data_IF_166056260001
#
_entry.id   IF_166056260001
#
_cell.length_a   1.000
_cell.length_b   1.000
_cell.length_c   1.000
_cell.angle_alpha   90.00
_cell.angle_beta   90.00
_cell.angle_gamma   90.00
#
_symmetry.space_group_name_H-M   'P 1'
#
loop_
_entity.id
_entity.type
_entity.pdbx_description
1 polymer ?
#
# COMPACT_ATOMS: atom_id res chain seq x y z
N UNK A 1 -28.60 -8.32 -39.39
CA UNK A 1 -27.48 -8.14 -39.99
C UNK A 1 -26.50 -7.03 -39.23
N UNK A 2 -25.07 -7.24 -38.97
CA UNK A 2 -23.98 -6.14 -38.80
C UNK A 2 -24.41 -5.87 -37.31
N UNK A 3 -23.24 -5.65 -36.87
CA UNK A 3 -22.81 -5.24 -35.50
C UNK A 3 -22.10 -3.40 -34.89
N UNK A 4 -22.04 -3.07 -33.61
CA UNK A 4 -21.67 -2.48 -33.21
C UNK A 4 -20.56 -1.00 -33.61
N UNK A 5 -20.44 0.08 -33.06
CA UNK A 5 -20.43 0.16 -31.08
C UNK A 5 -20.39 1.43 -31.13
N UNK A 6 -20.23 2.12 -30.36
CA UNK A 6 -19.95 3.58 -29.59
C UNK A 6 -21.02 4.71 -28.85
N UNK A 7 -20.79 5.56 -28.23
CA UNK A 7 -21.76 6.81 -28.15
C UNK A 7 -22.02 6.95 -26.41
N UNK A 8 -20.89 7.90 -25.59
CA UNK A 8 -21.21 7.79 -24.30
C UNK A 8 -22.53 8.99 -24.15
N UNK A 9 -23.43 8.73 -22.80
CA UNK A 9 -23.83 10.11 -22.14
C UNK A 9 -23.65 10.78 -21.08
N UNK A 10 -23.07 11.74 -20.56
CA UNK A 10 -22.66 11.83 -19.40
C UNK A 10 -24.54 12.43 -19.36
N UNK A 11 -24.92 12.36 -17.67
CA UNK A 11 -25.48 13.13 -16.99
C UNK A 11 -24.62 14.03 -15.84
N UNK A 12 -25.26 14.88 -15.48
CA UNK A 12 -24.37 15.73 -14.51
C UNK A 12 -25.22 16.68 -13.08
N UNK A 13 -24.31 17.25 -12.47
CA UNK A 13 -25.30 17.77 -11.64
C UNK A 13 -25.25 16.74 -9.95
N UNK A 14 -25.37 17.14 -8.68
CA UNK A 14 -24.44 18.40 -8.41
C UNK A 14 -23.87 18.01 -6.47
N UNK A 15 -23.44 18.81 -5.79
CA UNK A 15 -23.03 20.29 -5.77
C UNK A 15 -21.78 20.36 -5.10
N UNK A 16 -20.37 20.92 -5.48
CA UNK A 16 -19.45 22.03 -4.62
C UNK A 16 -18.62 22.52 -5.32
N UNK A 17 -18.56 23.77 -5.01
CA UNK A 17 -17.65 24.33 -5.88
C UNK A 17 -16.72 24.94 -5.80
N UNK A 18 -15.68 24.80 -6.34
CA UNK A 18 -14.69 25.76 -6.42
C UNK A 18 -14.53 26.75 -8.01
N UNK A 19 -14.15 28.16 -7.54
CA UNK A 19 -14.19 28.94 -8.59
C UNK A 19 -12.26 29.08 -9.10
N UNK A 20 -12.26 28.81 -10.26
CA UNK A 20 -11.38 30.16 -11.23
C UNK A 20 -10.18 29.93 -10.77
N UNK A 21 -9.03 28.56 -11.28
CA UNK A 21 -7.84 28.90 -12.08
C UNK A 21 -7.92 28.01 -12.87
N UNK A 22 -7.37 28.61 -13.64
CA UNK A 22 -6.38 27.63 -15.46
C UNK A 22 -5.33 26.86 -15.11
N UNK A 23 -5.55 25.80 -16.43
CA UNK A 23 -4.26 24.81 -16.51
C UNK A 23 -3.70 24.47 -14.78
N UNK A 24 -3.73 22.92 -15.00
CA UNK A 24 -4.05 22.35 -13.87
C UNK A 24 -2.12 21.84 -13.71
N UNK A 25 -2.18 22.23 -12.45
CA UNK A 25 -0.04 22.28 -11.89
C UNK A 25 -0.09 20.29 -11.16
N UNK A 26 -1.28 19.73 -11.42
CA UNK A 26 -0.88 18.30 -11.22
C UNK A 26 -0.21 17.42 -12.42
N UNK A 27 -0.44 18.17 -13.43
CA UNK A 27 -0.08 17.48 -14.44
C UNK A 27 1.09 17.37 -14.82
N UNK A 28 1.85 18.53 -14.70
CA UNK A 28 3.51 18.64 -14.89
C UNK A 28 4.06 17.60 -13.79
N UNK A 29 3.95 17.57 -12.53
CA UNK A 29 4.01 16.77 -12.04
C UNK A 29 4.33 14.75 -12.55
N UNK A 30 2.83 15.07 -12.72
CA UNK A 30 3.07 13.35 -13.42
C UNK A 30 3.50 13.29 -14.50
N UNK A 31 3.58 14.14 -15.10
CA UNK A 31 4.38 13.99 -17.13
C UNK A 31 5.66 13.78 -16.32
N UNK A 32 6.34 14.33 -15.11
CA UNK A 32 7.92 14.11 -15.41
C UNK A 32 8.22 13.11 -14.47
N UNK A 33 7.01 12.37 -13.82
CA UNK A 33 7.33 10.45 -13.41
C UNK A 33 7.34 9.69 -14.63
N UNK A 34 6.45 10.10 -15.71
CA UNK A 34 6.43 9.02 -17.03
C UNK A 34 7.61 8.49 -17.80
N UNK A 35 9.01 9.33 -17.62
CA UNK A 35 10.14 8.94 -18.00
C UNK A 35 11.25 7.71 -17.88
N UNK A 36 10.74 7.67 -17.09
CA UNK A 36 11.67 6.11 -16.36
C UNK A 36 11.53 5.04 -16.45
N UNK A 37 12.60 4.46 -17.69
CA UNK A 37 12.80 3.25 -17.91
C UNK A 37 14.23 3.55 -18.36
N UNK A 38 15.19 2.38 -18.21
CA UNK A 38 16.26 1.63 -18.47
C UNK A 38 17.23 2.62 -17.73
N UNK A 39 18.25 2.54 -16.95
CA UNK A 39 19.03 2.93 -16.77
C UNK A 39 19.33 4.14 -15.56
N UNK A 40 19.37 3.43 -14.16
CA UNK A 40 19.65 3.78 -13.31
C UNK A 40 19.65 5.72 -12.55
N UNK A 41 18.80 5.80 -13.00
CA UNK A 41 18.65 7.25 -12.82
C UNK A 41 18.17 7.93 -11.49
N UNK A 42 18.99 7.93 -10.71
CA UNK A 42 19.65 8.78 -9.17
C UNK A 42 19.52 10.01 -9.05
N UNK A 43 20.06 10.13 -10.24
CA UNK A 43 20.49 11.42 -10.76
C UNK A 43 19.24 12.14 -10.95
N UNK A 44 18.44 12.06 -11.81
CA UNK A 44 16.86 12.24 -12.26
C UNK A 44 15.75 12.43 -10.98
N UNK A 45 15.86 11.82 -10.28
CA UNK A 45 15.29 11.85 -9.01
C UNK A 45 15.79 12.65 -7.91
N UNK A 46 17.40 12.76 -7.73
CA UNK A 46 17.41 14.09 -7.22
C UNK A 46 17.12 15.62 -7.81
N UNK A 47 17.39 15.72 -9.26
CA UNK A 47 17.21 16.32 -10.09
C UNK A 47 15.28 17.17 -9.89
N UNK A 48 14.59 16.01 -10.12
CA UNK A 48 13.32 16.28 -9.90
C UNK A 48 12.93 16.80 -8.46
N UNK A 49 13.61 16.34 -7.26
CA UNK A 49 13.09 16.79 -6.21
C UNK A 49 13.71 18.15 -5.90
N UNK A 50 15.22 18.52 -6.61
CA UNK A 50 15.75 19.76 -6.79
C UNK A 50 15.28 21.21 -7.38
N UNK A 51 14.22 20.71 -8.81
CA UNK A 51 13.15 21.88 -9.57
C UNK A 51 11.85 21.25 -8.35
N UNK A 52 11.22 20.50 -7.75
CA UNK A 52 9.66 20.53 -7.07
C UNK A 52 10.53 22.00 -6.07
N UNK A 53 11.48 21.60 -5.79
CA UNK A 53 11.94 22.79 -4.13
C UNK A 53 12.25 24.38 -5.16
N UNK A 54 12.72 24.52 -5.78
CA UNK A 54 13.51 25.59 -6.86
C UNK A 54 11.96 26.08 -7.03
N UNK A 55 11.04 25.24 -8.20
CA UNK A 55 10.14 25.68 -8.81
C UNK A 55 9.02 26.64 -7.60
N UNK A 56 8.72 25.55 -6.70
CA UNK A 56 7.88 25.96 -5.77
C UNK A 56 8.40 26.97 -4.93
N UNK A 57 8.60 27.97 -5.21
CA UNK A 57 9.49 29.55 -4.30
C UNK A 57 8.69 29.81 -2.93
N UNK A 58 7.26 29.01 -2.93
CA UNK A 58 7.15 29.32 -1.60
C UNK A 58 7.03 28.19 -0.74
N UNK A 59 7.61 27.87 0.56
CA UNK A 59 7.71 26.93 1.52
C UNK A 59 7.30 25.57 1.38
N UNK A 60 6.86 24.66 0.22
CA UNK A 60 7.01 23.18 0.03
C UNK A 60 8.23 22.55 0.26
N UNK A 61 8.01 22.19 1.44
CA UNK A 61 9.25 20.97 1.54
C UNK A 61 9.05 19.58 1.10
N UNK A 62 9.70 18.92 0.25
CA UNK A 62 9.47 17.56 0.00
C UNK A 62 9.81 16.73 0.63
N UNK A 63 9.26 15.79 1.50
CA UNK A 63 9.30 15.31 2.58
C UNK A 63 9.43 13.84 2.49
N UNK A 64 8.65 13.00 1.96
CA UNK A 64 9.23 11.89 0.89
C UNK A 64 8.77 11.62 0.04
N UNK A 65 9.30 10.43 -0.90
CA UNK A 65 9.36 9.76 -2.19
C UNK A 65 8.11 8.96 -2.30
N UNK A 66 7.38 8.79 -2.58
CA UNK A 66 6.68 7.15 -3.16
C UNK A 66 6.32 6.80 -4.17
N UNK A 67 7.25 5.29 -4.16
CA UNK A 67 7.09 4.89 -5.31
C UNK A 67 6.98 3.41 -5.05
N UNK A 68 6.78 2.73 -6.77
CA UNK A 68 6.44 1.25 -6.67
C UNK A 68 7.58 0.06 -6.08
N UNK A 69 7.60 -0.92 -5.78
CA UNK A 69 8.83 -2.26 -5.65
C UNK A 69 9.37 -2.34 -6.97
N UNK A 70 9.57 -2.10 -8.02
CA UNK A 70 9.79 -2.30 -9.20
C UNK A 70 11.89 -2.69 -9.01
N UNK A 71 12.05 -3.44 -9.33
CA UNK A 71 13.85 -3.95 -9.62
C UNK A 71 14.99 -2.67 -9.37
N UNK A 72 14.12 -1.53 -10.15
CA UNK A 72 15.10 -0.59 -10.03
C UNK A 72 14.84 0.69 -8.37
N UNK A 73 14.05 0.35 -8.11
CA UNK A 73 13.31 1.33 -7.05
C UNK A 73 14.24 0.71 -5.62
N UNK A 74 13.79 -0.54 -5.66
CA UNK A 74 14.67 -1.49 -5.04
C UNK A 74 16.38 -1.14 -4.82
N UNK A 75 17.03 -1.09 -6.20
CA UNK A 75 18.36 -0.88 -5.55
C UNK A 75 18.29 0.49 -5.34
N UNK A 76 17.91 1.66 -5.60
CA UNK A 76 17.96 2.98 -5.26
C UNK A 76 17.53 3.03 -4.12
N UNK A 77 16.42 2.53 -3.14
CA UNK A 77 16.26 2.49 -2.08
C UNK A 77 16.97 1.57 -1.12
N UNK A 78 18.05 0.41 -1.55
CA UNK A 78 19.29 -0.12 -1.02
C UNK A 78 20.76 0.92 -0.97
N UNK A 79 20.72 1.44 -1.70
CA UNK A 79 21.90 1.93 -2.37
C UNK A 79 22.21 3.93 -1.72
N UNK A 80 20.85 3.97 -1.06
CA UNK A 80 20.30 5.55 -0.90
C UNK A 80 19.52 5.31 0.96
N UNK A 81 20.15 5.62 1.52
CA UNK A 81 18.66 5.53 2.95
C UNK A 81 17.82 6.74 2.87
N UNK A 82 17.45 7.05 1.81
CA UNK A 82 16.93 8.75 1.49
C UNK A 82 17.74 9.57 0.97
N UNK A 83 16.79 10.49 0.32
CA UNK A 83 17.68 11.67 -0.64
C UNK A 83 18.43 12.87 0.35
N UNK A 84 19.51 12.84 0.42
CA UNK A 84 19.98 14.33 1.33
C UNK A 84 19.73 15.87 0.75
N UNK A 85 19.15 16.44 0.71
CA UNK A 85 18.45 17.50 0.48
C UNK A 85 19.00 19.54 0.74
N UNK A 86 19.64 19.80 0.31
CA UNK A 86 19.72 21.30 1.02
C UNK A 86 18.72 22.58 0.56
N UNK A 87 18.24 22.99 1.05
CA UNK A 87 17.20 24.33 1.40
C UNK A 87 18.56 25.62 1.29
N UNK A 88 17.73 26.65 0.65
CA UNK A 88 18.54 27.98 0.07
C UNK A 88 19.30 28.45 1.53
N UNK A 89 18.63 28.37 2.65
CA UNK A 89 19.49 28.46 3.69
C UNK A 89 20.71 27.90 4.03
N UNK A 90 20.63 26.85 3.43
CA UNK A 90 22.56 25.75 3.70
C UNK A 90 21.88 24.77 4.55
N UNK A 91 20.62 24.78 5.13
CA UNK A 91 20.01 23.57 6.34
C UNK A 91 19.97 22.19 5.45
N UNK A 92 20.43 21.58 5.97
CA UNK A 92 19.99 19.54 5.17
C UNK A 92 19.10 19.49 5.71
N UNK A 93 18.08 18.53 5.05
CA UNK A 93 16.86 17.41 5.38
C UNK A 93 17.20 15.95 4.43
N UNK A 94 16.97 14.82 4.66
CA UNK A 94 16.50 13.75 4.51
C UNK A 94 15.01 13.82 3.45
N UNK A 95 14.87 13.23 2.50
CA UNK A 95 13.59 12.76 1.90
C UNK A 95 13.39 11.71 2.11
N UNK A 96 12.36 10.71 2.37
CA UNK A 96 12.62 9.79 2.93
C UNK A 96 11.70 8.99 1.51
N UNK A 97 12.71 7.93 0.81
CA UNK A 97 12.12 6.92 0.32
C UNK A 97 11.23 6.13 0.67
N UNK A 98 9.81 5.55 -0.23
CA UNK A 98 8.31 5.14 0.48
C UNK A 98 8.56 3.97 -0.73
N UNK A 99 7.80 2.84 0.12
CA UNK A 99 6.96 2.26 -1.17
C UNK A 99 5.79 2.36 -0.94
N UNK A 100 5.25 2.73 -1.73
CA UNK A 100 3.33 2.17 -2.09
C UNK A 100 3.36 1.14 -1.32
N UNK A 101 2.32 1.08 0.07
CA UNK A 101 1.97 -0.01 0.55
C UNK A 101 1.06 -0.84 0.08
N UNK A 102 0.24 -0.83 -1.00
CA UNK A 102 -0.08 -1.50 -1.95
C UNK A 102 0.53 -2.31 -2.46
N UNK A 103 1.67 -2.24 -3.07
CA UNK A 103 2.37 -2.89 -3.73
C UNK A 103 3.34 -3.80 -2.64
N UNK A 104 3.69 -3.02 -0.87
CA UNK A 104 4.22 -3.99 -0.05
C UNK A 104 3.13 -5.25 -0.02
N UNK A 105 1.88 -5.05 0.11
CA UNK A 105 0.73 -5.79 0.65
C UNK A 105 0.99 -7.17 -0.84
N UNK A 106 1.32 -6.75 -1.91
CA UNK A 106 0.92 -7.54 -2.67
C UNK A 106 2.72 -8.84 -2.88
N UNK A 107 3.41 -8.07 -1.99
CA UNK A 107 4.92 -8.66 -2.42
C UNK A 107 4.53 -9.68 -1.02
N UNK A 108 3.79 -9.24 0.40
CA UNK A 108 3.53 -9.84 1.05
C UNK A 108 2.57 -11.36 0.81
N UNK A 109 1.50 -11.22 0.23
CA UNK A 109 0.56 -11.96 -0.76
C UNK A 109 1.63 -13.11 -1.42
N UNK A 110 2.44 -12.24 -2.65
CA UNK A 110 3.31 -13.18 -3.37
C UNK A 110 4.19 -14.38 -2.61
N UNK A 111 4.75 -13.74 -1.80
CA UNK A 111 5.68 -14.30 -0.75
C UNK A 111 5.36 -15.35 0.28
N UNK A 112 3.92 -14.93 0.90
CA UNK A 112 2.87 -16.45 1.28
C UNK A 112 2.48 -17.27 0.45
N UNK A 113 2.18 -16.75 -0.85
CA UNK A 113 2.00 -18.01 -2.37
C UNK A 113 3.02 -18.64 -2.69
N UNK A 114 4.54 -18.38 -2.50
CA UNK A 114 5.57 -19.02 -3.27
C UNK A 114 6.05 -20.07 -1.90
N UNK A 115 5.38 -19.97 -0.04
CA UNK A 115 6.06 -20.60 0.75
C UNK A 115 4.75 -21.31 1.09
N UNK A 116 4.31 -21.98 0.34
CA UNK A 116 2.94 -22.85 0.22
C UNK A 116 3.56 -24.01 1.50
N UNK A 117 4.63 -24.31 2.01
CA UNK A 117 4.82 -25.11 3.19
C UNK A 117 4.07 -24.21 4.56
N UNK A 118 4.38 -23.17 4.67
CA UNK A 118 3.81 -22.70 5.76
C UNK A 118 2.87 -21.85 5.65
N UNK A 119 2.34 -21.42 4.82
CA UNK A 119 1.14 -20.02 4.42
C UNK A 119 0.39 -21.28 3.49
N UNK A 120 -0.95 -20.59 3.90
CA UNK A 120 -1.74 -20.65 3.17
C UNK A 120 -3.13 -20.03 2.26
N UNK A 121 -2.59 -19.30 1.53
CA UNK A 121 -3.03 -18.08 0.80
C UNK A 121 -4.67 -18.44 0.18
N UNK A 122 -4.81 -19.88 0.10
CA UNK A 122 -5.96 -20.36 -0.53
C UNK A 122 -7.32 -20.50 0.45
N UNK A 123 -6.96 -19.78 1.73
CA UNK A 123 -7.99 -20.31 2.95
C UNK A 123 -9.55 -19.80 2.65
N UNK A 124 -9.58 -18.46 2.24
CA UNK A 124 -10.43 -17.68 1.41
C UNK A 124 -11.37 -18.81 0.40
N UNK A 125 -10.75 -19.30 -0.40
CA UNK A 125 -11.05 -19.94 -1.47
C UNK A 125 -11.44 -21.28 -1.06
N UNK A 126 -10.94 -22.06 -0.36
CA UNK A 126 -11.35 -23.42 0.60
C UNK A 126 -12.39 -23.29 1.19
N UNK A 127 -12.52 -21.83 1.63
CA UNK A 127 -13.92 -21.73 3.37
C UNK A 127 -14.85 -21.73 2.09
N UNK A 128 -15.02 -20.72 1.00
CA UNK A 128 -16.23 -20.72 0.23
C UNK A 128 -16.54 -21.62 -0.43
N UNK A 129 -15.37 -22.66 -0.91
CA UNK A 129 -15.91 -23.89 -1.70
C UNK A 129 -16.87 -25.05 -0.56
N UNK A 130 -15.79 -24.95 0.57
CA UNK A 130 -16.19 -25.94 1.45
C UNK A 130 -17.94 -25.55 2.15
N UNK A 131 -18.22 -24.70 2.16
CA UNK A 131 -19.43 -24.28 2.66
C UNK A 131 -20.51 -23.15 2.06
N UNK A 132 -21.11 -23.74 1.08
CA UNK A 132 -22.74 -22.99 0.54
C UNK A 132 -22.89 -21.87 1.53
N UNK A 133 -23.52 -22.41 2.84
CA UNK A 133 -24.35 -22.18 3.91
C UNK A 133 -23.53 -20.43 4.82
N UNK A 134 -22.73 -21.17 4.96
CA UNK A 134 -21.12 -19.94 5.06
C UNK A 134 -21.32 -18.81 4.22
N UNK A 135 -20.94 -18.82 3.01
CA UNK A 135 -20.81 -18.28 1.94
C UNK A 135 -22.38 -17.49 1.96
N UNK A 136 -23.28 -17.77 1.41
CA UNK A 136 -24.61 -17.01 1.26
C UNK A 136 -24.68 -16.48 2.80
N UNK A 137 -24.65 -16.70 4.09
CA UNK A 137 -24.40 -15.71 4.95
C UNK A 137 -23.68 -14.94 4.79
N UNK A 138 -23.25 -14.62 4.11
CA UNK A 138 -22.06 -12.97 3.62
C UNK A 138 -22.83 -12.40 2.74
N UNK A 139 -23.36 -13.21 1.18
CA UNK A 139 -23.88 -13.12 0.48
C UNK A 139 -25.10 -12.08 0.91
N UNK A 140 -25.89 -12.44 1.70
CA UNK A 140 -26.85 -12.09 2.07
C UNK A 140 -27.19 -10.61 3.43
N UNK A 141 -25.61 -10.64 3.56
CA UNK A 141 -25.38 -9.41 4.21
C UNK A 141 -24.51 -8.20 3.16
N UNK A 142 -24.86 -8.72 1.99
CA UNK A 142 -24.01 -7.65 1.19
C UNK A 142 -22.41 -7.65 0.61
N UNK A 143 -21.97 -8.57 1.28
CA UNK A 143 -20.52 -9.22 1.43
C UNK A 143 -20.08 -10.08 0.28
N UNK A 144 -19.63 -9.22 -0.90
CA UNK A 144 -19.72 -9.70 -2.42
C UNK A 144 -18.59 -9.49 -2.79
N UNK A 145 -17.28 -10.59 -1.67
CA UNK A 145 -15.70 -11.25 -2.53
C UNK A 145 -15.50 -11.66 -3.67
N UNK A 146 -14.69 -11.36 -4.49
CA UNK A 146 -14.33 -11.77 -5.58
C UNK A 146 -13.48 -12.89 -5.17
N UNK A 147 -13.91 -14.08 -5.17
CA UNK A 147 -13.23 -15.28 -4.98
C UNK A 147 -12.82 -15.95 -6.51
N UNK A 148 -12.24 -14.77 -7.42
CA UNK A 148 -11.75 -15.34 -8.82
C UNK A 148 -10.41 -16.31 -8.87
N UNK A 149 -9.97 -16.39 -9.85
CA UNK A 149 -9.09 -17.24 -10.31
C UNK A 149 -7.71 -16.32 -10.49
N UNK A 150 -8.08 -14.85 -10.72
CA UNK A 150 -7.04 -13.70 -11.06
C UNK A 150 -6.06 -13.72 -10.07
N UNK A 151 -5.07 -13.12 -10.37
CA UNK A 151 -4.29 -12.23 -9.28
C UNK A 151 -3.86 -10.89 -9.75
N UNK A 152 -5.59 -10.02 -9.75
CA UNK A 152 -5.06 -8.96 -9.62
C UNK A 152 -4.97 -8.28 -8.17
N UNK A 153 -4.21 -6.97 -8.41
CA UNK A 153 -4.05 -6.40 -7.19
C UNK A 153 -5.52 -6.00 -6.34
N UNK A 154 -6.11 -6.36 -7.16
CA UNK A 154 -7.94 -5.68 -6.85
C UNK A 154 -8.06 -7.01 -5.81
N UNK A 155 -7.82 -7.91 -6.46
CA UNK A 155 -8.63 -9.64 -5.75
C UNK A 155 -7.41 -9.75 -4.24
N UNK A 156 -6.09 -9.41 -4.62
CA UNK A 156 -5.58 -9.28 -3.16
C UNK A 156 -5.53 -8.33 -1.99
N UNK A 157 -6.01 -7.21 -2.67
CA UNK A 157 -6.13 -6.36 -1.71
C UNK A 157 -7.63 -6.29 -1.10
N UNK A 158 -8.54 -7.46 -1.82
CA UNK A 158 -9.98 -7.75 -0.65
C UNK A 158 -9.59 -8.66 0.37
N UNK A 159 -8.72 -9.49 0.51
CA UNK A 159 -8.13 -10.30 1.61
C UNK A 159 -7.81 -9.69 2.51
N UNK A 160 -7.30 -8.17 2.48
CA UNK A 160 -6.81 -7.73 3.23
C UNK A 160 -7.62 -6.22 3.75
N UNK A 161 -9.10 -6.55 3.90
CA UNK A 161 -10.04 -6.08 4.55
C UNK A 161 -10.95 -6.55 5.80
N UNK A 162 -11.13 -5.63 6.41
CA UNK A 162 -12.07 -5.93 7.77
C UNK A 162 -12.66 -7.38 7.76
N UNK A 163 -13.87 -7.08 7.12
CA UNK A 163 -14.67 -8.22 6.59
C UNK A 163 -13.89 -9.39 6.15
N UNK A 164 -12.74 -9.17 5.69
CA UNK A 164 -11.92 -10.47 5.18
C UNK A 164 -11.14 -11.38 7.03
N UNK A 165 -10.28 -10.76 7.34
CA UNK A 165 -10.20 -11.10 8.54
C UNK A 165 -11.39 -11.49 9.50
N UNK A 166 -12.54 -10.75 9.33
CA UNK A 166 -13.48 -11.21 10.56
C UNK A 166 -14.03 -12.33 10.18
N UNK A 167 -14.44 -13.14 8.65
CA UNK A 167 -14.76 -14.22 8.16
C UNK A 167 -13.83 -15.16 8.36
N UNK A 168 -12.26 -14.90 8.52
CA UNK A 168 -11.63 -16.05 9.02
C UNK A 168 -11.28 -15.99 10.38
N UNK A 169 -11.64 -15.44 10.98
CA UNK A 169 -11.80 -15.10 12.92
C UNK A 169 -13.34 -15.94 13.30
N UNK A 170 -14.49 -16.01 12.40
CA UNK A 170 -15.38 -16.67 12.80
C UNK A 170 -14.90 -18.26 12.18
N UNK A 171 -14.75 -18.56 11.09
CA UNK A 171 -14.32 -19.90 10.14
C UNK A 171 -13.10 -20.52 11.42
N UNK A 172 -12.62 -19.36 11.98
CA UNK A 172 -11.77 -20.64 12.91
C UNK A 172 -12.27 -20.83 14.72
N UNK A 173 -13.41 -20.05 14.95
CA UNK A 173 -14.46 -20.11 15.97
C UNK A 173 -15.35 -21.50 15.64
N UNK A 174 -15.34 -21.32 14.63
CA UNK A 174 -16.58 -22.40 14.24
C UNK A 174 -15.80 -23.94 13.31
N UNK A 175 -14.54 -24.16 14.02
CA UNK A 175 -13.43 -25.12 13.33
C UNK A 175 -13.61 -25.87 12.00
N UNK A 176 -13.60 -24.50 10.89
CA UNK A 176 -13.97 -24.29 9.58
C UNK A 176 -12.24 -24.37 8.91
N UNK A 177 -11.78 -23.58 9.82
CA UNK A 177 -10.13 -23.56 9.55
C UNK A 177 -9.29 -24.04 11.02
N UNK A 178 -8.20 -24.55 10.58
CA UNK A 178 -7.52 -24.70 12.28
C UNK A 178 -5.85 -25.26 12.48
N UNK A 179 -5.69 -25.92 11.12
CA UNK A 179 -4.53 -25.96 10.95
C UNK A 179 -3.53 -25.00 11.12
N UNK A 180 -2.34 -25.30 11.53
CA UNK A 180 -0.98 -24.49 12.05
C UNK A 180 -1.08 -23.54 10.39
N UNK A 181 -1.13 -23.69 10.02
CA UNK A 181 -0.69 -23.37 7.96
C UNK A 181 -1.80 -22.05 7.92
N UNK A 182 -2.89 -22.59 8.36
CA UNK A 182 -4.23 -21.97 8.06
C UNK A 182 -4.09 -20.15 9.22
N UNK A 183 -3.80 -20.64 10.69
CA UNK A 183 -3.73 -20.06 11.22
C UNK A 183 -2.91 -18.72 11.43
N UNK A 184 -1.74 -19.52 10.99
CA UNK A 184 -0.11 -18.20 10.44
C UNK A 184 -1.03 -17.58 9.32
N UNK A 185 -1.51 -18.30 8.49
CA UNK A 185 -1.76 -17.13 7.35
C UNK A 185 -3.13 -16.02 7.64
N UNK A 186 -3.81 -16.12 8.67
CA UNK A 186 -4.86 -15.47 9.24
C UNK A 186 -4.18 -14.38 9.65
N UNK A 187 -2.90 -14.38 10.86
CA UNK A 187 -2.15 -13.72 11.41
C UNK A 187 -1.95 -12.68 10.64
N UNK A 188 -1.24 -13.19 9.27
CA UNK A 188 -0.58 -12.28 8.28
C UNK A 188 -1.35 -11.35 7.38
N UNK A 189 -2.99 -11.75 7.38
CA UNK A 189 -3.86 -11.24 6.64
C UNK A 189 -4.23 -9.99 7.93
N UNK A 190 -4.34 -10.56 9.07
CA UNK A 190 -4.76 -9.47 10.06
C UNK A 190 -3.63 -8.70 10.41
N UNK A 191 -2.58 -8.62 10.51
CA UNK A 191 -1.30 -7.72 10.50
C UNK A 191 -1.23 -6.68 9.55
N UNK A 192 -1.32 -7.17 8.27
CA UNK A 192 -1.74 -6.07 6.91
C UNK A 192 -2.87 -5.77 7.01
N UNK A 193 -3.62 -5.92 7.29
CA UNK A 193 -5.28 -5.41 7.70
C UNK A 193 -5.09 -4.22 8.27
N UNK A 194 -4.38 -4.45 9.72
CA UNK A 194 -4.35 -3.21 10.62
C UNK A 194 -3.33 -2.04 10.01
N UNK A 195 -1.96 -2.42 9.03
CA UNK A 195 -1.51 -1.36 8.34
C UNK A 195 -1.88 -0.87 7.16
N UNK A 196 -2.87 -1.78 6.11
CA UNK A 196 -3.95 -1.19 5.43
C UNK A 196 -4.68 -0.11 5.78
N UNK A 197 -5.22 -0.40 7.36
CA UNK A 197 -6.26 0.20 7.66
C UNK A 197 -5.47 2.01 8.39
N UNK A 198 -4.23 1.77 8.63
CA UNK A 198 -3.69 3.24 8.92
C UNK A 198 -3.40 3.76 7.78
N UNK A 199 -2.58 3.27 6.71
CA UNK A 199 -2.51 4.05 5.94
C UNK A 199 -3.46 4.73 5.19
N UNK A 200 -4.45 4.00 4.72
CA UNK A 200 -5.59 4.12 4.25
C UNK A 200 -6.21 5.17 4.55
N UNK A 201 -6.11 5.08 6.00
CA UNK A 201 -7.33 6.02 7.12
C UNK A 201 -6.21 7.82 6.68
N UNK A 202 -5.08 8.14 6.29
CA UNK A 202 -4.47 9.29 6.13
C UNK A 202 -3.96 9.82 7.47
N UNK A 203 -4.79 9.17 8.64
CA UNK A 203 -4.42 9.73 10.08
C UNK A 203 -3.61 9.04 11.18
N UNK A 204 -2.02 9.38 10.79
CA UNK A 204 -0.93 9.35 11.32
C UNK A 204 -0.98 10.43 12.69
N UNK A 205 -1.37 9.55 13.54
CA UNK A 205 -1.53 11.27 14.83
C UNK A 205 -1.32 10.90 15.90
N UNK A 206 -0.57 11.77 16.59
CA UNK A 206 0.35 11.96 17.99
C UNK A 206 -0.68 10.59 18.80
N UNK A 207 -1.75 11.09 19.00
CA UNK A 207 -2.75 10.39 20.35
C UNK A 207 -2.74 8.69 19.84
N UNK A 208 -2.48 8.46 18.52
CA UNK A 208 -2.66 7.01 18.30
C UNK A 208 -0.71 7.03 17.44
N UNK A 209 -0.17 7.41 17.95
CA UNK A 209 1.18 6.81 17.27
C UNK A 209 1.61 5.48 18.04
N UNK A 210 1.59 5.51 19.60
CA UNK A 210 2.04 4.25 20.36
C UNK A 210 1.58 3.20 19.58
N UNK A 211 -0.14 3.09 19.55
CA UNK A 211 -0.91 1.58 18.99
C UNK A 211 -0.67 1.98 17.44
N UNK A 212 -0.19 2.79 16.67
CA UNK A 212 0.26 2.42 15.34
C UNK A 212 1.58 2.34 15.12
N UNK A 213 2.78 2.59 16.17
CA UNK A 213 3.77 1.89 16.09
C UNK A 213 3.85 0.57 16.46
N UNK A 214 2.77 -0.37 17.35
CA UNK A 214 2.77 -1.24 18.01
C UNK A 214 2.49 -2.46 16.49
N UNK A 215 1.51 -1.89 15.45
CA UNK A 215 0.75 -2.25 14.33
C UNK A 215 2.29 -2.60 13.85
N UNK A 216 2.89 -1.35 13.15
CA UNK A 216 4.12 -1.69 12.49
C UNK A 216 5.12 -2.54 12.95
N UNK A 217 5.81 -2.22 14.56
CA UNK A 217 6.46 -3.83 14.79
C UNK A 217 6.22 -5.06 14.95
N UNK A 218 4.91 -5.11 14.68
CA UNK A 218 3.85 -6.72 14.30
C UNK A 218 4.17 -6.85 12.72
N UNK A 219 4.19 -6.05 12.00
CA UNK A 219 4.47 -6.29 10.26
C UNK A 219 5.91 -5.73 10.12
N UNK A 220 6.64 -5.92 10.55
CA UNK A 220 8.31 -5.90 10.69
C UNK A 220 8.82 -7.08 11.15
N UNK A 221 8.21 -7.84 12.34
CA UNK A 221 8.33 -9.46 12.43
C UNK A 221 7.58 -10.35 11.47
N UNK A 222 6.69 -9.98 11.26
CA UNK A 222 6.24 -10.49 9.50
C UNK A 222 7.00 -11.06 8.25
N UNK A 223 7.76 -9.44 8.22
CA UNK A 223 8.57 -8.83 7.35
C UNK A 223 9.77 -10.30 7.32
N UNK A 224 10.31 -10.26 8.16
CA UNK A 224 11.47 -10.95 8.74
C UNK A 224 11.50 -12.43 9.13
N UNK A 225 10.24 -12.69 9.53
CA UNK A 225 10.02 -13.87 9.49
C UNK A 225 9.91 -14.54 8.02
N UNK A 226 9.33 -13.60 6.85
CA UNK A 226 8.93 -13.86 5.48
C UNK A 226 10.15 -13.56 4.72
N UNK A 227 11.12 -13.25 5.13
CA UNK A 227 12.42 -12.44 4.44
C UNK A 227 12.38 -11.47 3.30
N UNK A 228 11.28 -10.30 3.78
CA UNK A 228 10.23 -9.56 3.01
C UNK A 228 11.67 -8.20 3.51
N UNK A 229 12.25 -7.65 2.55
CA UNK A 229 13.49 -7.03 2.66
C UNK A 229 12.51 -5.54 3.19
N UNK A 230 11.82 -5.12 4.32
CA UNK A 230 10.83 -3.78 5.01
C UNK A 230 11.45 -3.24 5.90
N UNK A 231 12.93 -3.57 6.81
CA UNK A 231 13.98 -2.69 7.44
C UNK A 231 14.10 -1.33 7.53
N UNK A 232 14.99 -1.11 6.26
CA UNK A 232 15.37 0.03 6.00
C UNK A 232 14.21 0.99 5.62
N UNK A 233 13.47 0.67 4.90
CA UNK A 233 11.91 1.61 4.86
C UNK A 233 11.20 2.05 6.04
N UNK A 234 11.45 1.05 7.27
CA UNK A 234 11.09 1.31 8.38
C UNK A 234 11.75 2.31 9.51
N UNK A 235 12.96 2.15 9.63
CA UNK A 235 14.09 2.81 9.98
C UNK A 235 13.97 4.51 9.38
N UNK A 236 13.73 4.81 8.34
CA UNK A 236 13.32 6.04 7.90
C UNK A 236 12.01 6.55 8.38
N UNK A 237 11.30 5.79 8.84
CA UNK A 237 9.96 6.23 8.85
C UNK A 237 9.57 6.69 10.48
N UNK A 238 10.58 5.56 11.00
CA UNK A 238 10.73 5.27 12.46
C UNK A 238 11.25 6.80 12.95
N UNK A 239 12.34 7.38 12.52
CA UNK A 239 12.65 8.41 12.48
C UNK A 239 12.31 10.01 12.22
N UNK A 240 10.90 9.69 10.93
CA UNK A 240 10.34 10.71 10.82
C UNK A 240 9.40 10.81 11.64
N UNK A 241 8.63 9.58 11.71
CA UNK A 241 7.75 10.09 12.75
C UNK A 241 7.83 10.87 14.48
N UNK A 242 9.46 10.23 14.94
CA UNK A 242 9.90 10.59 15.68
C UNK A 242 10.11 12.44 15.74
N UNK A 243 10.56 13.07 14.33
CA UNK A 243 10.74 14.21 14.11
C UNK A 243 9.33 14.92 13.78
N UNK A 244 8.48 14.42 13.90
CA UNK A 244 6.97 15.00 13.97
C UNK A 244 6.24 14.99 15.00
N UNK A 245 7.21 14.24 16.12
CA UNK A 245 6.55 14.39 17.71
C UNK A 245 7.20 15.56 18.43
N UNK A 246 8.52 15.87 18.13
CA UNK A 246 9.22 16.66 18.62
C UNK A 246 9.12 17.56 17.99
#
# INVERSE_FOLDING_TARGET
MRCSPTGQRCIADQRIGYMGATMSHVDAVQHAAQRLSYGGYGHLIEENIKYAVAIISFHLQVKALVCDRSAQNRRTARDCAGYHIERADGSKYIVAQMYDYIHIIDAFYSKMSDTKELYDVTIVRKLAARKATFWQHWKTRGAKMLVGTGRSLKDIMQLFTTAAVAMLKIAIKKGFIGSEKEIRSYEVFAAMTKLSTILHSGKISRTNWQAQQAVLEEVVEFSNKLRIVVKKQWEIENCYAKALVN
#
